data_IF_417559142720
#
_entry.id   IF_417559142720
#
_cell.length_a   1.000
_cell.length_b   1.000
_cell.length_c   1.000
_cell.angle_alpha   90.00
_cell.angle_beta   90.00
_cell.angle_gamma   90.00
#
_symmetry.space_group_name_H-M   'P 1'
#
loop_
_entity.id
_entity.type
_entity.pdbx_description
1 polymer ?
#
# COMPACT_ATOMS: atom_id res chain seq x y z
N UNK A 1 40.19 -10.60 -8.58
CA UNK A 1 39.28 -9.73 -7.55
C UNK A 1 38.26 -8.70 -7.78
N UNK A 2 37.31 -9.49 -8.42
CA UNK A 2 35.64 -8.94 -8.32
C UNK A 2 34.71 -8.95 -7.36
N UNK A 3 34.47 -8.25 -6.37
CA UNK A 3 33.25 -7.41 -5.12
C UNK A 3 32.19 -7.73 -5.59
N UNK A 4 31.39 -8.86 -5.30
CA UNK A 4 29.96 -9.16 -5.51
C UNK A 4 29.38 -7.74 -4.21
N UNK A 5 27.78 -7.25 -5.36
CA UNK A 5 27.36 -6.20 -4.46
C UNK A 5 26.46 -6.85 -3.47
N UNK A 6 26.49 -6.40 -1.80
CA UNK A 6 25.56 -6.85 -0.94
C UNK A 6 24.03 -6.55 -1.68
N UNK A 7 23.72 -7.91 -1.48
CA UNK A 7 21.43 -7.73 -1.57
C UNK A 7 21.28 -7.27 -0.17
N UNK A 8 20.99 -5.78 -0.22
CA UNK A 8 20.04 -4.99 1.35
C UNK A 8 18.75 -5.94 1.05
N UNK A 9 18.35 -6.68 1.69
CA UNK A 9 17.00 -7.43 2.68
C UNK A 9 16.35 -6.18 3.03
N UNK A 10 15.80 -4.95 2.61
CA UNK A 10 14.75 -4.72 2.95
C UNK A 10 13.51 -5.60 3.77
N UNK A 11 13.80 -5.90 4.58
CA UNK A 11 12.68 -6.22 5.67
C UNK A 11 11.35 -5.54 5.58
N UNK A 12 10.24 -6.06 4.87
CA UNK A 12 9.11 -5.25 4.67
C UNK A 12 8.15 -5.79 6.11
N UNK A 13 8.16 -5.23 7.23
CA UNK A 13 7.27 -5.40 8.31
C UNK A 13 5.57 -4.95 7.51
N UNK A 14 4.86 -6.11 8.11
CA UNK A 14 3.32 -6.01 7.37
C UNK A 14 2.78 -5.11 8.41
N UNK A 15 2.95 -3.59 9.04
CA UNK A 15 2.08 -3.24 9.49
C UNK A 15 0.29 -2.96 8.98
N UNK A 16 0.07 -4.47 9.20
CA UNK A 16 -1.49 -4.69 9.60
C UNK A 16 -2.28 -4.09 10.99
N UNK A 17 -1.81 -3.37 11.82
CA UNK A 17 -2.19 -3.38 13.27
C UNK A 17 -2.88 -2.49 13.20
N UNK A 18 -3.00 -1.18 12.63
CA UNK A 18 -3.28 0.09 12.48
C UNK A 18 -5.37 0.14 11.35
N UNK A 19 -5.50 -0.51 11.09
CA UNK A 19 -6.45 -0.98 10.40
C UNK A 19 -7.82 -1.17 10.85
N UNK A 20 -7.63 -2.05 12.20
CA UNK A 20 -9.29 -2.24 12.81
C UNK A 20 -9.68 -1.32 13.68
N UNK A 21 -9.53 -0.22 13.40
CA UNK A 21 -10.25 0.43 14.68
C UNK A 21 -11.67 1.57 13.79
N UNK A 22 -12.07 1.11 13.00
CA UNK A 22 -13.34 1.72 12.65
C UNK A 22 -14.49 0.94 13.20
N UNK A 23 -14.54 -0.03 14.25
CA UNK A 23 -15.54 -0.34 14.15
C UNK A 23 -16.27 -0.28 16.09
N UNK A 24 -15.59 0.09 17.05
CA UNK A 24 -15.48 -0.22 18.30
C UNK A 24 -15.69 1.35 18.73
N UNK A 25 -16.98 1.98 18.98
CA UNK A 25 -16.90 2.89 19.56
C UNK A 25 -16.88 3.02 21.05
N UNK A 26 -15.44 3.94 21.30
CA UNK A 26 -14.55 4.59 22.10
C UNK A 26 -14.50 5.84 22.49
N UNK A 27 -15.68 6.33 22.81
CA UNK A 27 -15.24 7.91 23.29
C UNK A 27 -13.56 8.06 24.17
N UNK A 28 -12.81 8.39 23.86
CA UNK A 28 -11.07 8.71 24.83
C UNK A 28 -11.12 10.19 23.94
N UNK A 29 -11.24 11.19 24.85
CA UNK A 29 -10.77 12.82 24.64
C UNK A 29 -9.50 12.91 23.55
N UNK A 30 -9.59 12.85 22.61
CA UNK A 30 -8.46 13.25 21.99
C UNK A 30 -8.85 14.73 20.76
N UNK A 31 -8.67 15.85 20.78
CA UNK A 31 -8.72 16.73 20.03
C UNK A 31 -9.22 16.30 17.92
N UNK A 32 -10.02 16.45 17.60
CA UNK A 32 -10.56 15.99 16.65
C UNK A 32 -9.93 15.98 15.81
N UNK A 33 -8.49 15.18 15.11
CA UNK A 33 -7.92 15.03 14.11
C UNK A 33 -8.78 14.59 12.86
N UNK A 34 -10.21 14.13 13.13
CA UNK A 34 -11.29 13.81 12.05
C UNK A 34 -11.76 15.00 10.86
N UNK A 35 -11.59 16.10 12.60
CA UNK A 35 -12.53 17.47 11.93
C UNK A 35 -11.60 18.45 11.33
N UNK A 36 -10.28 18.30 11.31
CA UNK A 36 -9.15 18.68 10.16
C UNK A 36 -9.95 19.19 8.96
N UNK A 37 -9.78 20.20 8.08
CA UNK A 37 -10.39 20.39 6.94
C UNK A 37 -9.50 20.32 5.79
N UNK A 38 -7.49 21.03 5.98
CA UNK A 38 -6.54 21.29 5.71
C UNK A 38 -5.53 20.38 6.25
N UNK A 39 -4.44 19.89 5.61
CA UNK A 39 -3.38 18.87 5.87
C UNK A 39 -1.91 19.87 5.26
N UNK A 40 -0.66 19.94 5.91
CA UNK A 40 0.47 20.21 5.33
C UNK A 40 0.79 18.72 4.92
N UNK A 41 1.81 19.09 4.04
CA UNK A 41 2.98 18.01 3.35
C UNK A 41 3.80 16.66 5.07
N UNK A 42 4.02 17.46 5.76
CA UNK A 42 4.46 17.35 6.85
C UNK A 42 3.37 16.44 7.59
N UNK A 43 2.34 17.06 8.20
CA UNK A 43 1.01 16.11 8.59
C UNK A 43 1.04 14.59 7.98
N UNK A 44 0.88 14.62 6.24
CA UNK A 44 0.62 13.46 5.70
C UNK A 44 2.04 12.26 5.59
N UNK A 45 3.05 13.43 5.67
CA UNK A 45 4.55 12.39 5.61
C UNK A 45 4.24 11.64 7.02
N UNK A 46 4.02 12.39 7.94
CA UNK A 46 4.17 11.66 8.82
C UNK A 46 3.08 10.74 9.64
N UNK A 47 1.83 10.81 9.31
CA UNK A 47 0.83 10.27 9.05
C UNK A 47 0.51 8.67 8.20
N UNK A 48 1.29 8.48 7.11
CA UNK A 48 1.34 7.68 6.40
C UNK A 48 2.77 7.06 6.15
N UNK A 49 3.29 7.79 7.20
CA UNK A 49 5.14 7.05 7.15
C UNK A 49 5.40 6.96 5.71
N UNK A 50 5.48 8.27 5.11
CA UNK A 50 5.60 8.04 3.17
C UNK A 50 6.87 9.22 3.29
N UNK A 51 7.59 9.51 2.38
CA UNK A 51 8.36 10.75 2.03
C UNK A 51 7.49 12.14 1.22
N UNK A 52 8.15 13.07 1.31
CA UNK A 52 7.60 14.28 0.70
C UNK A 52 7.66 13.99 -0.97
N UNK A 53 8.62 12.97 -0.90
CA UNK A 53 9.06 12.95 -3.06
C UNK A 53 8.02 11.93 -3.50
N UNK A 54 7.36 11.21 -2.75
CA UNK A 54 5.83 9.99 -2.96
C UNK A 54 4.78 10.90 -2.92
N UNK A 55 4.45 11.85 -2.19
CA UNK A 55 3.24 12.72 -2.32
C UNK A 55 3.21 13.74 -3.48
N UNK A 56 4.66 14.17 -3.83
CA UNK A 56 4.69 15.00 -5.16
C UNK A 56 4.58 14.11 -6.35
N UNK A 57 4.89 12.80 -6.16
CA UNK A 57 4.77 12.08 -7.48
C UNK A 57 3.77 11.54 -7.72
N UNK A 58 2.46 11.25 -6.24
CA UNK A 58 1.16 11.08 -6.77
C UNK A 58 0.67 12.18 -7.20
N UNK A 59 0.90 13.60 -6.97
CA UNK A 59 0.40 14.43 -7.42
C UNK A 59 0.63 15.08 -9.06
N UNK A 60 2.05 14.41 -9.27
CA UNK A 60 2.14 14.57 -10.66
C UNK A 60 1.45 13.78 -11.36
N UNK A 61 1.67 12.52 -10.82
CA UNK A 61 0.46 11.54 -11.47
C UNK A 61 -0.92 12.00 -11.10
N UNK A 62 -1.05 12.26 -10.69
CA UNK A 62 -2.68 13.12 -10.76
C UNK A 62 -3.33 12.38 -9.71
N UNK A 63 -2.71 11.78 -8.79
CA UNK A 63 -3.54 10.66 -8.41
C UNK A 63 -4.16 11.63 -6.78
N UNK A 64 -3.40 13.16 -6.45
CA UNK A 64 -3.90 13.91 -5.21
C UNK A 64 -3.83 14.87 -5.82
N UNK A 65 -4.74 16.05 -5.68
CA UNK A 65 -4.76 17.26 -6.23
C UNK A 65 -4.62 18.45 -5.19
N UNK A 66 -3.42 18.74 -4.50
CA UNK A 66 -3.22 19.83 -3.15
C UNK A 66 -3.47 20.99 -4.01
N UNK A 67 -4.43 22.26 -3.00
CA UNK A 67 -4.34 23.41 -3.30
C UNK A 67 -2.89 24.25 -3.33
N UNK A 68 -2.74 25.15 -3.96
CA UNK A 68 -1.46 26.34 -3.63
C UNK A 68 -1.95 27.45 -3.16
N UNK A 69 -1.31 27.16 -1.82
CA UNK A 69 -1.49 29.25 -1.23
C UNK A 69 -0.27 29.37 -1.18
N UNK A 70 0.20 30.67 -2.40
CA UNK A 70 1.27 30.79 -1.65
C UNK A 70 2.05 30.12 -2.90
N UNK A 71 3.40 29.66 -2.15
CA UNK A 71 4.63 27.91 -2.25
C UNK A 71 4.07 27.14 -1.96
N UNK A 72 3.16 26.91 -1.19
CA UNK A 72 2.97 26.05 -0.10
C UNK A 72 1.98 25.20 -0.53
N UNK A 73 1.49 23.92 -0.69
CA UNK A 73 1.09 22.45 -0.65
C UNK A 73 0.03 22.26 0.45
N UNK A 74 -1.67 22.57 0.19
CA UNK A 74 -2.10 22.73 1.32
C UNK A 74 -3.21 21.12 0.37
N UNK A 75 -3.45 20.56 0.72
CA UNK A 75 -4.18 19.01 1.11
C UNK A 75 -5.33 19.32 1.57
N UNK A 76 -6.28 18.71 1.09
CA UNK A 76 -7.82 18.39 1.32
C UNK A 76 -8.05 17.08 2.43
N UNK A 77 -9.29 17.05 2.90
CA UNK A 77 -9.46 16.10 3.39
C UNK A 77 -9.53 14.86 1.99
N UNK A 78 -10.09 14.85 0.95
CA UNK A 78 -10.31 14.18 -0.07
C UNK A 78 -9.30 13.51 -0.90
N UNK A 79 -7.90 14.45 -0.52
CA UNK A 79 -6.74 14.16 -0.99
C UNK A 79 -5.98 13.25 -0.02
N UNK A 80 -6.38 13.61 1.48
CA UNK A 80 -5.67 12.20 2.46
C UNK A 80 -6.70 11.05 2.15
N UNK A 81 -7.82 11.09 2.16
CA UNK A 81 -8.67 9.87 1.85
C UNK A 81 -7.71 8.80 0.51
N UNK A 82 -7.73 9.68 -0.34
CA UNK A 82 -7.53 9.53 -1.70
C UNK A 82 -5.96 8.95 -1.29
N UNK A 83 -5.39 9.18 -0.51
CA UNK A 83 -3.92 9.01 -0.33
C UNK A 83 -4.03 7.58 0.64
N UNK A 84 -4.75 7.81 1.45
CA UNK A 84 -4.69 6.55 2.62
C UNK A 84 -5.58 4.87 1.46
N UNK A 85 -5.89 5.07 0.26
CA UNK A 85 -6.22 4.52 -0.52
C UNK A 85 -5.32 3.83 -1.53
N UNK A 86 -4.05 5.04 -1.71
CA UNK A 86 -3.13 4.55 -2.83
C UNK A 86 -2.18 3.86 -1.91
N UNK A 87 -1.65 4.13 -0.63
CA UNK A 87 -0.91 3.38 0.19
C UNK A 87 -1.30 1.93 0.88
N UNK A 88 -2.53 2.21 0.93
CA UNK A 88 -2.86 0.72 1.30
C UNK A 88 -3.25 -0.08 0.07
N UNK A 89 -3.45 0.35 -1.71
CA UNK A 89 -3.57 -0.69 -2.46
C UNK A 89 -2.15 -0.95 -2.86
N UNK A 90 -0.80 0.00 -2.67
CA UNK A 90 0.42 -0.29 -2.94
C UNK A 90 1.01 -1.14 -2.00
N UNK A 91 0.61 -1.81 -0.82
CA UNK A 91 1.06 -1.97 -0.02
C UNK A 91 0.41 -3.86 0.15
N UNK A 92 -0.34 -3.64 -0.94
CA UNK A 92 -0.61 -5.45 -1.03
C UNK A 92 0.12 -5.78 -2.71
N UNK A 93 0.84 -4.35 -3.58
CA UNK A 93 0.93 -4.60 -4.68
C UNK A 93 0.24 -4.33 -5.89
N UNK A 94 -0.62 -3.48 -5.61
CA UNK A 94 -1.18 -2.87 -7.14
C UNK A 94 -0.35 -2.04 -7.21
N UNK A 95 -0.64 -1.95 -8.82
CA UNK A 95 0.45 -0.95 -10.06
C UNK A 95 -0.59 0.17 -9.40
N UNK A 96 0.67 1.60 -9.90
CA UNK A 96 -0.30 2.87 -10.17
C UNK A 96 -1.56 3.03 -10.90
N UNK A 97 -1.75 2.10 -11.95
CA UNK A 97 -2.88 2.41 -12.93
C UNK A 97 -3.80 1.55 -12.35
N UNK A 98 -3.35 0.24 -11.56
CA UNK A 98 -5.11 -0.88 -11.10
C UNK A 98 -5.31 0.52 -10.06
N UNK A 99 -4.82 1.44 -9.42
CA UNK A 99 -4.89 2.46 -8.33
C UNK A 99 -5.73 3.69 -8.75
N UNK A 100 -5.23 4.57 -9.56
CA UNK A 100 -5.62 5.16 -10.66
C UNK A 100 -7.16 4.74 -11.27
N UNK A 101 -7.35 3.39 -12.18
CA UNK A 101 -8.71 2.92 -12.08
C UNK A 101 -9.75 2.65 -11.28
N UNK A 102 -9.57 2.60 -10.04
CA UNK A 102 -10.18 2.40 -8.84
C UNK A 102 -10.72 3.60 -7.95
N UNK A 103 -9.64 4.92 -8.60
CA UNK A 103 -9.66 6.08 -7.54
C UNK A 103 -10.50 7.37 -8.13
N UNK A 104 -10.11 6.96 -9.89
CA UNK A 104 -11.03 7.77 -10.20
C UNK A 104 -12.64 7.37 -10.62
N UNK A 105 -13.02 6.08 -10.30
CA UNK A 105 -14.62 5.96 -10.11
C UNK A 105 -15.18 6.17 -8.83
N UNK A 106 -14.51 6.73 -7.82
CA UNK A 106 -14.88 7.03 -6.88
C UNK A 106 -15.51 8.64 -6.85
N UNK A 107 -14.92 9.20 -7.58
CA UNK A 107 -15.30 10.92 -8.68
C UNK A 107 -16.64 10.91 -8.78
N UNK A 108 -17.28 9.91 -9.32
CA UNK A 108 -18.17 9.62 -10.24
C UNK A 108 -19.67 9.36 -9.08
N UNK A 109 -20.29 11.22 -8.61
CA UNK A 109 -21.32 11.20 -8.10
C UNK A 109 -22.40 9.71 -7.54
N UNK A 110 -22.58 8.89 -9.21
CA UNK A 110 -23.19 7.96 -9.04
C UNK A 110 -22.63 6.50 -8.92
N UNK A 111 -21.19 6.95 -9.15
CA UNK A 111 -20.54 5.34 -8.93
C UNK A 111 -20.15 4.76 -7.96
N UNK A 112 -20.38 5.31 -6.87
CA UNK A 112 -20.38 4.53 -5.65
C UNK A 112 -20.43 2.54 -5.73
N UNK A 113 -21.49 2.91 -6.31
CA UNK A 113 -22.11 0.96 -6.25
C UNK A 113 -21.51 0.26 -7.20
N UNK A 114 -21.10 0.80 -8.62
CA UNK A 114 -19.93 0.22 -9.55
C UNK A 114 -18.63 0.19 -8.78
N UNK A 115 -18.25 1.72 -8.42
CA UNK A 115 -16.74 1.56 -8.10
C UNK A 115 -16.82 0.23 -7.12
N UNK A 116 -17.38 0.12 -6.08
CA UNK A 116 -17.40 -1.66 -5.13
C UNK A 116 -17.21 -2.44 -5.80
N UNK A 117 -17.78 -2.71 -6.79
CA UNK A 117 -18.04 -4.23 -7.37
C UNK A 117 -16.78 -4.15 -8.30
N UNK A 118 -16.46 -3.00 -9.10
CA UNK A 118 -15.09 -3.25 -9.78
C UNK A 118 -13.77 -3.01 -8.65
N UNK A 119 -13.63 -2.29 -8.14
CA UNK A 119 -13.14 -2.74 -7.00
C UNK A 119 -12.87 -3.99 -6.44
N UNK A 120 -13.99 -5.01 -5.57
CA UNK A 120 -14.21 -6.10 -5.44
C UNK A 120 -13.66 -7.07 -6.69
N UNK A 121 -14.12 -6.72 -7.79
CA UNK A 121 -13.91 -7.68 -8.85
C UNK A 121 -11.85 -7.87 -9.07
N UNK A 122 -11.48 -6.30 -8.77
CA UNK A 122 -9.98 -6.31 -9.23
C UNK A 122 -8.83 -7.03 -7.42
N UNK A 123 -9.62 -6.69 -6.47
CA UNK A 123 -8.78 -7.92 -5.27
C UNK A 123 -9.46 -8.69 -5.21
N UNK A 124 -10.22 -9.32 -5.87
CA UNK A 124 -9.74 -10.93 -5.72
C UNK A 124 -9.42 -11.57 -6.95
N UNK A 125 -8.97 -10.97 -8.10
CA UNK A 125 -8.30 -11.37 -8.83
C UNK A 125 -6.68 -11.19 -8.12
N UNK A 126 -6.69 -9.76 -7.55
CA UNK A 126 -5.21 -9.73 -6.86
C UNK A 126 -5.28 -10.99 -6.01
N UNK A 127 -5.83 -11.07 -5.10
CA UNK A 127 -5.88 -12.33 -4.12
C UNK A 127 -5.49 -13.45 -4.81
N UNK A 128 -6.43 -13.66 -6.09
CA UNK A 128 -5.97 -15.04 -6.55
C UNK A 128 -4.52 -15.06 -6.69
N UNK A 129 -3.87 -14.28 -7.95
CA UNK A 129 -3.04 -13.98 -8.15
C UNK A 129 -1.06 -14.22 -6.91
N UNK A 130 -1.92 -13.78 -6.10
CA UNK A 130 -0.85 -13.56 -4.64
C UNK A 130 -1.16 -15.41 -4.37
N UNK A 131 -1.77 -15.79 -4.23
CA UNK A 131 -1.96 -16.88 -4.00
C UNK A 131 -1.90 -18.05 -4.41
N UNK A 132 -1.45 -17.86 -6.35
CA UNK A 132 -0.91 -18.83 -6.81
C UNK A 132 1.01 -18.93 -6.66
N UNK A 133 1.23 -17.38 -6.32
CA UNK A 133 2.77 -16.69 -6.15
C UNK A 133 2.85 -17.51 -4.62
N UNK A 134 2.17 -17.59 -4.21
CA UNK A 134 2.17 -18.58 -2.66
C UNK A 134 2.42 -20.21 -2.87
N UNK A 135 1.97 -20.86 -3.68
CA UNK A 135 1.74 -22.25 -3.88
C UNK A 135 3.09 -22.54 -4.57
N UNK A 136 3.65 -21.23 -5.76
CA UNK A 136 4.67 -21.35 -6.77
C UNK A 136 6.16 -20.76 -5.75
N UNK A 137 5.84 -20.27 -4.46
CA UNK A 137 6.86 -19.88 -3.47
C UNK A 137 6.89 -21.56 -2.57
N UNK A 138 5.98 -22.30 -1.85
CA UNK A 138 5.80 -23.07 -1.46
C UNK A 138 6.43 -24.27 -1.65
N UNK A 139 6.24 -24.36 -3.13
CA UNK A 139 6.81 -25.36 -3.94
C UNK A 139 8.72 -25.51 -4.42
N UNK A 140 8.59 -24.20 -4.55
CA UNK A 140 10.32 -24.00 -4.31
C UNK A 140 11.32 -24.31 -2.79
N UNK A 141 10.51 -23.78 -2.13
CA UNK A 141 10.81 -23.96 -0.55
C UNK A 141 10.86 -25.61 -0.50
N UNK A 142 10.05 -26.48 -0.87
CA UNK A 142 9.83 -28.18 -0.73
C UNK A 142 10.59 -28.22 -1.43
N UNK A 143 11.59 -28.06 -2.78
CA UNK A 143 12.37 -28.36 -3.42
C UNK A 143 13.71 -28.53 -3.15
N UNK A 144 13.87 -27.22 -2.69
CA UNK A 144 15.18 -26.73 -2.02
C UNK A 144 15.38 -27.63 -0.99
N UNK A 145 14.49 -27.55 -0.13
CA UNK A 145 14.73 -28.35 1.40
C UNK A 145 15.01 -29.88 0.87
N UNK A 146 14.40 -30.55 -0.27
CA UNK A 146 14.60 -31.67 -0.65
C UNK A 146 16.25 -32.48 -0.73
N UNK A 147 16.74 -30.96 -1.68
CA UNK A 147 17.86 -30.78 -2.63
C UNK A 147 18.86 -31.33 -1.17
N UNK A 148 19.22 -30.00 -0.36
CA UNK A 148 19.79 -29.48 0.60
C UNK A 148 19.70 -31.29 1.66
N UNK A 149 18.91 -31.92 1.96
CA UNK A 149 18.84 -33.13 2.49
C UNK A 149 19.59 -34.01 1.56
N UNK A 150 19.21 -34.50 0.76
CA UNK A 150 20.20 -34.96 -0.66
C UNK A 150 21.65 -34.88 -0.42
N UNK A 151 22.36 -33.41 -0.35
CA UNK A 151 23.24 -33.15 -0.37
C UNK A 151 24.25 -33.54 0.77
N UNK A 152 23.57 -33.27 2.18
CA UNK A 152 23.68 -33.82 3.38
C UNK A 152 24.26 -35.08 3.43
N UNK A 153 22.80 -36.36 3.38
CA UNK A 153 23.35 -37.27 2.99
C UNK A 153 24.49 -37.88 2.21
N UNK A 154 25.30 -37.01 1.26
CA UNK A 154 26.41 -37.49 0.83
C UNK A 154 27.21 -37.29 1.41
N UNK A 155 27.80 -35.91 2.33
CA UNK A 155 29.03 -35.31 2.89
C UNK A 155 28.57 -36.13 4.43
N UNK A 156 27.83 -37.54 4.86
CA UNK A 156 28.50 -37.97 5.54
C UNK A 156 28.78 -40.24 5.63
N UNK A 157 29.05 -40.09 4.26
CA UNK A 157 29.85 -41.47 3.80
C UNK A 157 31.17 -41.18 3.93
#
# INVERSE_FOLDING_TARGET
MATAPSHDSHKVKPTLAKAQSLSDGAHLDRPDEFSREQYSISDLTIEFECTARALRFYEDEGLISPARVGLTRVYSKRDRARLAWIMRAKNVGFSLTEIREMIDLYDLDDGRVEQRRVTIEKCDAHIAKLKDQRADIDSSIKELTEFVKEIRSLDLR
#
